data_IF_553538609400
#
_entry.id   IF_553538609400
#
_cell.length_a   1.000
_cell.length_b   1.000
_cell.length_c   1.000
_cell.angle_alpha   90.00
_cell.angle_beta   90.00
_cell.angle_gamma   90.00
#
_symmetry.space_group_name_H-M   'P 1'
#
loop_
_entity.id
_entity.type
_entity.pdbx_description
1 polymer ?
#
# COMPACT_ATOMS: atom_id res chain seq x y z
N UNK A 1 -17.72 -2.71 -11.73
CA UNK A 1 -17.12 -1.40 -11.39
C UNK A 1 -17.39 -0.37 -10.10
N UNK A 2 -18.29 -0.44 -10.00
CA UNK A 2 -18.71 0.77 -9.25
C UNK A 2 -18.15 -0.33 -7.40
N UNK A 3 -18.24 -1.64 -7.24
CA UNK A 3 -17.78 -1.91 -6.23
C UNK A 3 -15.78 -1.86 -6.19
N UNK A 4 -15.41 -2.59 -7.34
CA UNK A 4 -14.21 -2.47 -7.57
C UNK A 4 -13.35 -1.05 -7.39
N UNK A 5 -13.77 -0.18 -7.69
CA UNK A 5 -13.64 1.71 -7.61
C UNK A 5 -13.70 2.01 -6.22
N UNK A 6 -14.36 1.11 -5.59
CA UNK A 6 -15.01 1.77 -4.25
C UNK A 6 -14.12 0.97 -3.14
N UNK A 7 -13.84 -0.09 -3.16
CA UNK A 7 -12.59 -1.09 -2.62
C UNK A 7 -11.49 -0.67 -3.07
N UNK A 8 -10.85 0.19 -4.43
CA UNK A 8 -9.44 0.19 -4.80
C UNK A 8 -9.58 1.64 -3.64
N UNK A 9 -10.19 2.57 -3.53
CA UNK A 9 -10.20 3.83 -3.11
C UNK A 9 -9.95 4.08 -1.74
N UNK A 10 -11.19 3.06 -1.10
CA UNK A 10 -11.28 2.71 0.37
C UNK A 10 -9.13 1.82 0.97
N UNK A 11 -9.02 0.99 -0.31
CA UNK A 11 -7.94 0.63 0.35
C UNK A 11 -6.48 1.32 0.15
N UNK A 12 -6.39 2.65 -0.73
CA UNK A 12 -5.49 3.30 -0.99
C UNK A 12 -5.89 4.74 0.36
N UNK A 13 -6.93 4.88 0.10
CA UNK A 13 -6.98 6.11 1.77
C UNK A 13 -6.51 5.59 3.15
N UNK A 14 -6.40 4.12 3.15
CA UNK A 14 -6.43 3.05 4.50
C UNK A 14 -4.93 3.26 4.48
N UNK A 15 -4.39 2.67 3.08
CA UNK A 15 -2.84 3.13 2.80
C UNK A 15 -1.89 3.95 2.86
N UNK A 16 -2.64 5.33 2.56
CA UNK A 16 -2.21 6.51 2.66
C UNK A 16 -2.22 7.08 4.43
N UNK A 17 -3.46 6.62 5.13
CA UNK A 17 -3.10 6.92 6.78
C UNK A 17 -1.91 5.80 7.35
N UNK A 18 -1.48 4.83 6.89
CA UNK A 18 -0.85 4.02 6.68
C UNK A 18 0.86 4.68 6.77
N UNK A 19 1.07 5.13 5.43
CA UNK A 19 2.24 5.96 5.19
C UNK A 19 2.28 6.79 5.94
N UNK A 20 1.61 8.10 6.37
CA UNK A 20 1.92 9.02 6.36
C UNK A 20 2.07 8.67 8.08
N UNK A 21 1.50 8.01 9.05
CA UNK A 21 1.64 7.93 10.19
C UNK A 21 2.97 6.56 10.35
N UNK A 22 3.79 6.08 9.59
CA UNK A 22 4.90 5.35 9.49
C UNK A 22 5.78 5.92 9.24
N UNK A 23 5.52 6.94 8.01
CA UNK A 23 6.71 8.07 7.65
C UNK A 23 7.05 8.74 8.97
N UNK A 24 6.17 9.65 9.71
CA UNK A 24 6.17 10.17 10.57
C UNK A 24 7.25 9.76 11.70
N UNK A 25 6.86 8.06 11.95
CA UNK A 25 7.48 7.67 13.03
C UNK A 25 8.96 7.17 12.32
N UNK A 26 9.33 6.83 11.39
CA UNK A 26 10.30 6.69 10.53
C UNK A 26 11.71 7.43 11.29
N UNK A 27 11.26 8.91 11.79
CA UNK A 27 12.63 9.73 12.70
C UNK A 27 12.17 11.23 12.52
N UNK A 28 12.97 11.97 13.15
CA UNK A 28 13.10 13.01 13.59
C UNK A 28 13.07 13.86 12.25
N UNK A 29 13.72 13.54 11.16
CA UNK A 29 13.52 13.91 9.55
C UNK A 29 11.69 14.51 9.55
N UNK A 30 10.87 13.45 9.56
CA UNK A 30 9.44 13.23 9.18
C UNK A 30 8.70 13.92 9.99
N UNK A 31 9.24 13.87 11.48
CA UNK A 31 8.24 13.97 12.53
C UNK A 31 6.88 15.10 12.43
N UNK A 32 7.13 16.36 11.39
CA UNK A 32 6.87 17.23 11.72
C UNK A 32 5.25 16.83 10.63
N UNK A 33 5.15 15.96 10.17
CA UNK A 33 3.95 15.49 9.40
C UNK A 33 2.86 14.96 10.13
N UNK A 34 3.03 14.55 11.34
CA UNK A 34 2.13 14.24 12.73
C UNK A 34 2.72 15.49 13.81
N UNK A 35 3.37 16.62 13.60
CA UNK A 35 3.86 17.74 14.97
C UNK A 35 4.63 17.22 15.78
N UNK A 36 5.43 16.24 15.16
CA UNK A 36 6.13 15.31 16.20
C UNK A 36 5.67 14.77 17.45
N UNK A 37 4.53 14.41 17.30
CA UNK A 37 3.46 13.64 18.35
C UNK A 37 3.78 11.75 17.98
N UNK A 38 4.91 11.24 17.97
CA UNK A 38 4.54 10.14 18.08
C UNK A 38 4.06 9.12 18.88
N UNK A 39 3.78 9.13 19.67
CA UNK A 39 2.53 8.85 20.46
C UNK A 39 1.20 8.62 19.92
N UNK A 40 0.66 9.38 19.36
CA UNK A 40 -0.21 9.76 18.24
C UNK A 40 -0.35 9.38 16.94
N UNK A 41 0.60 9.22 15.81
CA UNK A 41 1.09 8.39 15.56
C UNK A 41 1.31 7.16 15.82
N UNK A 42 2.17 6.53 16.34
CA UNK A 42 1.82 4.78 16.82
C UNK A 42 0.43 4.45 17.01
N UNK A 43 -0.70 5.38 17.68
CA UNK A 43 -1.68 4.89 17.53
C UNK A 43 -2.49 4.81 16.18
N UNK A 44 -2.53 6.10 15.86
CA UNK A 44 -3.33 6.05 14.71
C UNK A 44 -2.70 4.23 13.38
N UNK A 45 -1.14 4.46 13.29
CA UNK A 45 -0.61 3.43 12.58
C UNK A 45 -1.36 2.07 12.84
N UNK A 46 -1.08 1.73 14.25
CA UNK A 46 -1.97 0.32 14.39
C UNK A 46 -3.58 0.43 14.41
N UNK A 47 -4.32 1.12 14.65
CA UNK A 47 -5.57 1.41 14.31
C UNK A 47 -5.50 1.30 12.45
N UNK A 48 -4.96 1.54 12.17
CA UNK A 48 -5.01 1.78 10.39
C UNK A 48 -4.51 0.44 10.00
N UNK A 49 -3.75 -0.03 10.87
CA UNK A 49 -3.17 -1.37 10.45
C UNK A 49 -4.21 -2.86 10.74
N UNK A 50 -4.84 -2.17 11.59
CA UNK A 50 -6.33 -3.64 11.49
C UNK A 50 -7.20 -3.83 10.63
N UNK A 51 -7.50 -2.14 10.25
CA UNK A 51 -8.74 -1.91 8.98
C UNK A 51 -7.36 -2.38 7.81
N UNK A 52 -6.26 -2.04 7.63
CA UNK A 52 -5.89 -2.27 6.34
C UNK A 52 -5.94 -3.85 6.15
N UNK A 53 -5.31 -4.56 7.23
CA UNK A 53 -5.64 -5.94 7.27
C UNK A 53 -6.54 -6.93 6.69
N UNK A 54 -7.95 -6.38 7.56
CA UNK A 54 -9.30 -6.59 7.28
C UNK A 54 -9.35 -6.69 5.77
N UNK A 55 -9.26 -5.23 5.15
CA UNK A 55 -9.86 -4.57 4.10
C UNK A 55 -8.68 -5.86 2.86
N UNK A 56 -7.78 -6.13 3.37
CA UNK A 56 -6.43 -6.71 2.50
C UNK A 56 -7.36 -7.90 2.05
N UNK A 57 -7.94 -8.69 3.53
CA UNK A 57 -8.44 -10.04 3.48
C UNK A 57 -9.36 -10.38 2.29
N UNK A 58 -10.55 -9.00 2.60
CA UNK A 58 -11.67 -8.46 1.82
C UNK A 58 -11.58 -8.59 0.29
N UNK A 59 -10.59 -7.83 -0.31
CA UNK A 59 -9.88 -7.82 -1.45
C UNK A 59 -9.42 -8.92 -2.08
N UNK A 60 -8.88 -9.72 -1.39
CA UNK A 60 -8.02 -11.30 -1.89
C UNK A 60 -9.42 -11.85 -1.88
N UNK A 61 -10.10 -12.10 -0.69
CA UNK A 61 -11.52 -13.37 -0.93
C UNK A 61 -12.26 -12.79 -1.86
N UNK A 62 -12.22 -11.33 -2.34
CA UNK A 62 -12.84 -10.81 -3.44
C UNK A 62 -12.21 -11.68 -5.25
N UNK A 63 -10.80 -11.67 -4.85
CA UNK A 63 -10.63 -12.28 -6.10
C UNK A 63 -10.24 -13.62 -6.21
N UNK A 64 -9.60 -14.46 -5.03
CA UNK A 64 -9.96 -15.60 -5.12
C UNK A 64 -11.25 -15.56 -5.96
N UNK A 65 -12.71 -15.61 -5.07
CA UNK A 65 -13.66 -15.50 -5.66
C UNK A 65 -14.16 -15.55 -7.12
N UNK A 66 -13.75 -14.69 -7.79
CA UNK A 66 -13.35 -14.45 -9.20
C UNK A 66 -12.85 -15.05 -9.71
N UNK A 67 -11.31 -15.74 -9.39
CA UNK A 67 -10.62 -16.71 -10.44
C UNK A 67 -11.53 -18.03 -10.21
N UNK A 68 -11.57 -18.78 -8.98
CA UNK A 68 -12.86 -19.38 -8.97
C UNK A 68 -13.62 -19.71 -9.80
N UNK A 69 -14.91 -18.89 -9.75
CA UNK A 69 -15.84 -18.75 -10.60
C UNK A 69 -15.33 -18.16 -12.55
N UNK A 70 -14.16 -18.40 -12.86
CA UNK A 70 -13.29 -18.15 -14.09
C UNK A 70 -13.78 -16.86 -14.89
N UNK A 71 -14.01 -16.18 -14.73
CA UNK A 71 -14.47 -14.93 -14.55
C UNK A 71 -13.06 -13.92 -15.06
N UNK A 72 -13.12 -14.32 -16.50
CA UNK A 72 -12.54 -13.19 -17.57
C UNK A 72 -12.67 -11.53 -17.39
N UNK A 73 -12.95 -11.17 -17.11
CA UNK A 73 -13.66 -9.90 -17.19
C UNK A 73 -12.38 -8.87 -16.41
N UNK A 74 -12.00 -8.23 -17.39
CA UNK A 74 -10.78 -7.32 -17.12
C UNK A 74 -11.53 -6.28 -16.09
N UNK A 75 -10.79 -6.39 -14.74
CA UNK A 75 -11.58 -5.54 -13.82
C UNK A 75 -10.27 -4.57 -13.88
N UNK A 76 -10.38 -2.84 -13.59
CA UNK A 76 -9.41 -2.06 -13.96
C UNK A 76 -9.37 -1.36 -12.51
N UNK A 77 -9.44 -1.50 -11.55
CA UNK A 77 -9.94 -0.92 -10.41
C UNK A 77 -9.54 -1.88 -9.37
N UNK A 78 -9.02 -3.30 -9.79
CA UNK A 78 -8.56 -4.37 -8.67
C UNK A 78 -6.83 -3.85 -8.02
N UNK A 79 -7.61 -3.71 -6.71
CA UNK A 79 -5.66 -3.69 -5.95
C UNK A 79 -4.91 -4.67 -6.63
N UNK A 80 -5.59 -5.99 -6.32
CA UNK A 80 -4.41 -7.11 -6.64
C UNK A 80 -4.73 -8.23 -7.92
N UNK A 81 -3.85 -8.47 -8.24
CA UNK A 81 -3.84 -8.95 -9.74
C UNK A 81 -2.30 -10.18 -10.04
N UNK A 82 -2.92 -11.03 -10.73
CA UNK A 82 -1.63 -12.40 -10.83
C UNK A 82 -0.48 -11.77 -11.84
N UNK A 83 -0.55 -10.40 -12.38
CA UNK A 83 1.03 -9.87 -12.80
C UNK A 83 0.94 -8.33 -12.80
N UNK A 84 2.22 -7.63 -13.08
CA UNK A 84 2.28 -6.14 -13.33
C UNK A 84 2.09 -5.46 -11.53
N UNK A 85 1.45 -4.43 -11.97
CA UNK A 85 1.61 -3.47 -10.64
C UNK A 85 0.36 -4.09 -9.57
N UNK A 86 -0.33 -4.71 -9.78
CA UNK A 86 -1.11 -5.59 -8.96
C UNK A 86 -0.70 -6.88 -8.07
N UNK A 87 0.22 -7.34 -9.01
CA UNK A 87 1.33 -9.00 -8.14
C UNK A 87 1.94 -7.86 -7.27
N UNK A 88 3.26 -6.79 -7.36
CA UNK A 88 3.65 -6.34 -6.50
C UNK A 88 3.10 -5.45 -5.28
N UNK A 89 1.81 -5.22 -5.24
CA UNK A 89 0.90 -4.30 -4.26
C UNK A 89 0.59 -5.38 -3.71
N UNK A 90 0.04 -7.08 -4.26
CA UNK A 90 0.38 -8.01 -3.39
C UNK A 90 1.25 -8.45 -2.52
N UNK A 91 2.64 -8.51 -3.18
CA UNK A 91 3.53 -9.19 -2.47
C UNK A 91 4.04 -8.40 -1.39
N UNK A 92 3.90 -6.47 -1.54
CA UNK A 92 4.44 -5.93 -0.89
C UNK A 92 3.70 -6.08 0.57
N UNK A 93 1.92 -5.62 0.04
CA UNK A 93 0.91 -6.34 1.37
C UNK A 93 1.09 -6.88 2.13
N UNK A 94 1.22 -8.40 2.06
CA UNK A 94 2.08 -9.59 2.68
C UNK A 94 3.27 -9.56 3.78
N UNK A 95 4.22 -8.84 2.57
CA UNK A 95 5.31 -8.55 3.43
C UNK A 95 5.43 -7.10 4.84
N UNK A 96 4.41 -6.63 4.04
CA UNK A 96 4.02 -5.05 5.36
C UNK A 96 3.28 -5.77 6.79
N UNK A 97 2.19 -6.92 5.91
CA UNK A 97 1.33 -7.55 7.25
C UNK A 97 2.04 -8.56 8.15
N UNK A 98 3.24 -9.25 7.35
CA UNK A 98 4.02 -9.98 8.17
C UNK A 98 4.74 -9.54 8.85
N UNK A 99 5.74 -8.37 8.97
CA UNK A 99 6.97 -7.34 9.34
C UNK A 99 6.18 -6.64 10.19
N UNK A 100 5.24 -5.98 10.17
CA UNK A 100 3.92 -5.57 11.21
C UNK A 100 3.51 -6.12 12.36
N UNK A 101 3.22 -7.49 12.09
CA UNK A 101 2.62 -8.35 13.45
C UNK A 101 3.81 -8.87 13.94
N UNK A 102 4.92 -9.30 13.46
CA UNK A 102 6.34 -9.33 13.87
C UNK A 102 6.58 -8.28 15.31
N UNK A 103 7.17 -6.81 14.09
CA UNK A 103 7.20 -5.93 15.49
C UNK A 103 6.11 -5.65 16.60
N UNK A 104 4.83 -6.26 16.20
CA UNK A 104 3.92 -5.49 17.46
C UNK A 104 4.37 -6.92 18.45
N UNK A 105 4.44 -8.40 17.89
CA UNK A 105 4.36 -9.75 18.73
C UNK A 105 5.57 -9.85 19.80
N UNK A 106 6.83 -9.12 19.11
CA UNK A 106 7.73 -9.69 19.60
C UNK A 106 9.16 -8.74 20.29
N UNK A 107 7.95 -6.99 19.79
CA UNK A 107 8.90 -5.41 20.75
C UNK A 107 9.08 -5.92 21.91
N UNK A 108 8.63 -6.76 22.99
CA UNK A 108 9.24 -6.71 24.20
C UNK A 108 9.79 -7.78 25.00
N UNK A 109 9.71 -8.93 23.94
CA UNK A 109 10.37 -10.73 23.91
C UNK A 109 11.83 -10.55 23.20
N UNK A 110 12.11 -10.07 21.88
CA UNK A 110 12.78 -10.47 21.02
C UNK A 110 13.32 -9.41 19.87
N UNK A 111 13.86 -8.11 20.76
CA UNK A 111 14.69 -7.31 19.73
C UNK A 111 15.38 -7.40 19.01
N UNK A 112 16.29 -9.00 18.38
CA UNK A 112 16.84 -9.03 17.43
C UNK A 112 15.60 -9.10 16.00
N UNK A 113 14.87 -9.86 16.26
CA UNK A 113 13.61 -10.34 15.64
C UNK A 113 13.00 -8.83 14.92
N UNK A 114 12.57 -8.05 16.30
CA UNK A 114 12.04 -6.98 16.21
C UNK A 114 12.88 -6.07 15.19
N UNK A 115 14.19 -5.72 15.73
CA UNK A 115 15.10 -4.82 15.17
C UNK A 115 15.51 -5.03 13.49
N UNK A 116 15.50 -6.21 12.76
CA UNK A 116 15.36 -7.26 11.54
C UNK A 116 13.64 -6.84 11.29
N UNK A 117 12.72 -6.71 11.52
CA UNK A 117 11.27 -6.53 11.13
C UNK A 117 11.27 -5.03 10.75
N UNK A 118 11.77 -4.21 11.80
CA UNK A 118 11.93 -2.80 11.55
C UNK A 118 12.40 -2.34 10.26
N UNK A 119 13.78 -3.11 9.93
CA UNK A 119 14.30 -2.50 8.93
C UNK A 119 13.75 -2.97 7.74
N UNK A 120 13.29 -3.88 7.44
CA UNK A 120 12.56 -4.38 6.39
C UNK A 120 11.18 -3.74 6.30
N UNK A 121 10.16 -3.25 7.09
CA UNK A 121 9.21 -2.60 7.37
C UNK A 121 9.69 -0.86 6.51
N UNK A 122 10.28 -0.39 7.22
CA UNK A 122 10.76 0.69 6.94
C UNK A 122 11.65 0.74 5.51
N UNK A 123 12.29 -0.23 5.13
CA UNK A 123 13.05 -0.13 3.38
C UNK A 123 11.57 -0.44 2.84
N UNK A 124 11.04 -1.11 3.18
CA UNK A 124 10.01 -1.39 2.04
C UNK A 124 8.90 -0.53 2.10
N UNK A 125 8.28 0.52 2.97
CA UNK A 125 7.73 1.65 3.32
C UNK A 125 8.21 2.37 1.86
N UNK A 126 9.61 2.61 2.07
CA UNK A 126 9.92 3.61 1.14
C UNK A 126 9.96 3.20 -0.70
N UNK A 127 10.36 2.04 -0.60
CA UNK A 127 9.64 1.77 -1.74
C UNK A 127 8.52 1.38 -2.46
N UNK A 128 7.47 1.53 -1.81
CA UNK A 128 5.99 0.95 -1.88
C UNK A 128 5.52 2.80 -2.14
N UNK A 129 6.02 3.50 -1.06
CA UNK A 129 5.65 5.22 -1.61
C UNK A 129 6.06 5.06 -2.50
N UNK A 130 7.25 5.41 -3.24
CA UNK A 130 7.99 5.79 -4.58
C UNK A 130 7.19 4.90 -5.71
N UNK A 131 6.58 3.82 -5.66
CA UNK A 131 5.98 2.76 -6.63
C UNK A 131 4.49 3.40 -6.92
N UNK A 132 3.63 3.72 -5.52
CA UNK A 132 2.38 4.60 -6.03
C UNK A 132 2.65 5.71 -6.12
N UNK A 133 3.70 6.42 -6.16
CA UNK A 133 3.92 7.89 -6.90
C UNK A 133 4.17 7.51 -8.23
N UNK A 134 4.80 6.95 -8.78
CA UNK A 134 4.63 6.08 -9.93
C UNK A 134 4.05 5.92 -10.69
N UNK A 135 2.80 4.63 -9.89
CA UNK A 135 1.41 4.60 -10.17
C UNK A 135 0.51 5.51 -10.48
N UNK A 136 0.17 6.20 -9.89
CA UNK A 136 -0.39 8.23 -10.01
C UNK A 136 0.06 8.57 -10.89
N UNK A 137 0.98 9.13 -11.37
CA UNK A 137 2.06 9.71 -12.12
C UNK A 137 1.53 8.61 -13.75
N UNK A 138 1.87 7.64 -13.77
CA UNK A 138 1.29 6.95 -15.14
C UNK A 138 0.08 6.77 -15.64
N UNK A 139 -0.74 6.73 -13.93
CA UNK A 139 -2.40 7.24 -14.52
C UNK A 139 -2.93 8.83 -14.76
N UNK A 140 -2.52 9.18 -14.31
CA UNK A 140 -2.42 10.91 -13.87
C UNK A 140 -2.51 11.50 -15.54
N UNK A 141 -3.47 11.46 -16.30
CA UNK A 141 -3.82 12.13 -17.48
C UNK A 141 -2.88 13.56 -17.37
N UNK A 142 -3.70 14.38 -16.38
CA UNK A 142 -2.68 16.25 -16.59
C UNK A 142 -1.49 15.85 -16.02
N UNK A 143 -0.54 14.92 -15.69
CA UNK A 143 0.50 14.73 -15.48
C UNK A 143 1.79 14.09 -16.99
N UNK A 144 1.21 13.53 -17.46
CA UNK A 144 1.99 13.35 -18.97
C UNK A 144 1.55 14.08 -20.02
N UNK A 145 2.67 14.98 -20.17
CA UNK A 145 3.37 15.70 -20.96
C UNK A 145 2.45 15.11 -22.50
N UNK A 146 1.72 16.16 -23.32
CA UNK A 146 1.19 15.72 -24.71
C UNK A 146 2.50 15.19 -25.54
N UNK A 147 2.61 14.68 -25.64
CA UNK A 147 3.06 13.63 -26.89
C UNK A 147 2.91 14.21 -27.96
N UNK A 148 3.24 15.07 -28.68
CA UNK A 148 2.86 15.93 -29.87
C UNK A 148 2.34 15.03 -30.89
N UNK A 149 1.72 14.53 -31.34
CA UNK A 149 1.02 13.58 -32.37
C UNK A 149 1.84 13.31 -33.46
N UNK A 150 2.51 12.95 -33.60
CA UNK A 150 3.62 12.39 -34.78
C UNK A 150 2.44 12.05 -36.10
N UNK A 151 2.44 13.37 -36.50
CA UNK A 151 2.14 13.30 -37.61
C UNK A 151 2.16 12.59 -38.68
N UNK A 152 0.66 11.60 -38.46
CA UNK A 152 0.97 10.29 -39.58
C UNK A 152 1.68 10.93 -41.40
N UNK A 153 2.70 10.60 -41.90
CA UNK A 153 3.12 10.39 -43.27
C UNK A 153 1.89 10.34 -43.99
N UNK A 154 1.30 10.90 -44.92
CA UNK A 154 0.28 10.34 -46.00
C UNK A 154 0.69 9.39 -46.62
#
# INVERSE_FOLDING_TARGET
>A
MKFDFILHWLWALVFSVLALSGIAMAGAKYGWLMQYDIAMADIVHRIAAIVYVLLTFIVMMYEIIRILRRDKTKKPWLVFGPSGYGLFTFITTLIFIITGAMIWLFMDSNHAATAFSLWIHEKLTYLAVASVIWHIYMKTHALTWPKKRAAKPK
#
